data_IF_031930065963
#
_entry.id   IF_031930065963
#
_cell.length_a   1.000
_cell.length_b   1.000
_cell.length_c   1.000
_cell.angle_alpha   90.00
_cell.angle_beta   90.00
_cell.angle_gamma   90.00
#
_symmetry.space_group_name_H-M   'P 1'
#
loop_
_entity.id
_entity.type
_entity.pdbx_description
1 polymer ?
#
# COMPACT_ATOMS: atom_id res chain seq x y z
N UNK A 1 29.01 2.74 49.46
CA UNK A 1 28.92 3.29 47.97
C UNK A 1 28.66 2.58 46.98
N UNK A 2 27.42 3.37 46.32
CA UNK A 2 26.69 2.80 45.12
C UNK A 2 27.18 2.52 43.80
N UNK A 3 27.08 1.23 43.49
CA UNK A 3 27.15 0.75 41.99
C UNK A 3 25.49 1.23 41.33
N UNK A 4 25.59 1.77 40.81
CA UNK A 4 23.80 2.24 40.32
C UNK A 4 24.42 2.12 38.71
N UNK A 5 24.13 0.36 38.32
CA UNK A 5 24.04 0.09 37.17
C UNK A 5 22.79 0.27 36.42
N UNK A 6 22.97 1.72 35.78
CA UNK A 6 22.11 2.68 34.90
C UNK A 6 22.57 2.21 33.35
N UNK A 7 21.66 1.10 33.18
CA UNK A 7 21.21 0.55 31.21
C UNK A 7 21.25 1.85 30.66
N UNK A 8 22.22 2.30 30.03
CA UNK A 8 21.72 3.11 29.30
C UNK A 8 21.25 2.33 28.05
N UNK A 9 20.21 1.91 27.60
CA UNK A 9 19.73 1.90 26.61
C UNK A 9 19.47 2.54 25.42
N UNK A 10 20.55 2.80 24.76
CA UNK A 10 20.75 3.62 24.22
C UNK A 10 19.21 3.90 23.12
N UNK A 11 19.02 4.79 22.56
CA UNK A 11 17.67 5.82 22.00
C UNK A 11 17.64 4.80 20.52
N UNK A 12 18.78 4.44 20.23
CA UNK A 12 18.57 3.70 19.03
C UNK A 12 18.70 1.86 19.58
N UNK A 13 18.45 1.79 20.50
CA UNK A 13 18.20 0.07 21.08
C UNK A 13 17.12 0.41 21.42
N UNK A 14 16.06 1.48 21.90
CA UNK A 14 14.84 1.37 22.55
C UNK A 14 13.83 1.32 21.05
N UNK A 15 14.28 2.26 20.60
CA UNK A 15 13.67 2.47 18.68
C UNK A 15 13.90 1.08 18.25
N UNK A 16 14.91 0.15 18.23
CA UNK A 16 15.43 -1.32 17.81
C UNK A 16 14.04 -2.07 18.43
N UNK A 17 13.77 -2.35 19.81
CA UNK A 17 12.82 -2.68 20.62
C UNK A 17 11.73 -2.48 20.06
N UNK A 18 11.40 -1.58 19.98
CA UNK A 18 9.63 -1.02 19.45
C UNK A 18 9.47 -1.15 17.33
N UNK A 19 10.35 -1.26 17.53
CA UNK A 19 10.58 -1.44 15.53
C UNK A 19 9.97 -2.77 15.36
N UNK A 20 10.94 -3.61 16.10
CA UNK A 20 10.96 -4.94 15.79
C UNK A 20 9.82 -5.76 15.76
N UNK A 21 8.81 -5.01 17.57
CA UNK A 21 6.94 -5.59 17.49
C UNK A 21 6.46 -4.61 16.26
N UNK A 22 6.41 -4.07 15.87
CA UNK A 22 6.10 -2.97 14.30
C UNK A 22 5.72 -3.48 13.20
N UNK A 23 7.50 -4.42 13.24
CA UNK A 23 7.75 -5.13 11.74
C UNK A 23 7.09 -5.85 11.84
N UNK A 24 6.86 -7.05 13.11
CA UNK A 24 5.68 -8.46 12.91
C UNK A 24 4.38 -8.31 13.19
N UNK A 25 4.18 -7.14 13.64
CA UNK A 25 2.40 -6.60 13.27
C UNK A 25 2.68 -6.54 11.24
N UNK A 26 3.35 -5.64 10.85
CA UNK A 26 3.28 -5.86 9.44
C UNK A 26 3.45 -6.62 8.93
N UNK A 27 4.47 -7.61 8.67
CA UNK A 27 4.92 -9.03 8.35
C UNK A 27 3.58 -9.99 8.09
N UNK A 28 2.46 -9.87 9.53
CA UNK A 28 1.80 -10.45 9.50
C UNK A 28 0.26 -9.95 8.78
N UNK A 29 0.37 -8.59 8.66
CA UNK A 29 -1.03 -8.22 8.06
C UNK A 29 -0.45 -8.64 6.35
N UNK A 30 0.94 -8.29 5.87
CA UNK A 30 1.30 -8.73 4.82
C UNK A 30 1.14 -10.11 4.33
N UNK A 31 1.45 -11.15 5.17
CA UNK A 31 1.27 -12.36 5.38
C UNK A 31 -0.14 -12.79 5.12
N UNK A 32 -1.27 -12.24 6.18
CA UNK A 32 -2.65 -11.96 5.82
C UNK A 32 -3.56 -11.81 4.49
N UNK A 33 -3.10 -10.50 3.84
CA UNK A 33 -3.49 -10.35 2.63
C UNK A 33 -3.16 -11.05 1.64
N UNK A 34 -1.27 -11.70 1.85
CA UNK A 34 -1.13 -12.58 0.58
C UNK A 34 -1.86 -14.26 0.57
N UNK A 35 -2.05 -14.38 1.56
CA UNK A 35 -2.96 -15.94 1.57
C UNK A 35 -4.25 -15.80 1.07
N UNK A 36 -5.06 -14.53 1.08
CA UNK A 36 -6.53 -14.34 0.59
C UNK A 36 -6.68 -14.48 -1.11
N UNK A 37 -5.33 -14.42 -1.77
CA UNK A 37 -5.07 -14.27 -3.25
C UNK A 37 -4.37 -15.70 -3.61
N UNK A 38 -3.39 -15.93 -2.59
CA UNK A 38 -2.68 -17.84 -2.86
C UNK A 38 -3.61 -18.95 -2.67
N UNK A 39 -4.49 -18.98 -3.43
CA UNK A 39 -5.18 -20.24 -4.31
C UNK A 39 -5.40 -21.75 -4.21
N UNK A 40 -3.66 -21.83 -4.42
CA UNK A 40 -2.80 -23.10 -4.19
C UNK A 40 -2.55 -23.15 -2.43
N UNK A 41 -2.57 -22.11 -1.76
CA UNK A 41 -1.44 -22.75 -0.87
C UNK A 41 0.24 -22.77 -1.21
N UNK A 42 0.53 -22.42 -1.86
CA UNK A 42 1.95 -22.67 -2.05
C UNK A 42 3.01 -21.66 -2.12
N UNK A 43 2.40 -20.78 -1.39
CA UNK A 43 3.33 -19.18 -0.80
C UNK A 43 3.37 -18.34 -2.36
N UNK A 44 2.75 -18.56 -3.40
CA UNK A 44 2.72 -17.55 -4.54
C UNK A 44 1.76 -17.06 -4.92
N UNK A 45 1.32 -15.93 -5.73
CA UNK A 45 0.64 -15.56 -6.32
C UNK A 45 0.92 -15.05 -7.39
N UNK A 46 -0.06 -14.64 -8.66
CA UNK A 46 -0.10 -14.26 -9.69
C UNK A 46 0.42 -12.66 -9.92
N UNK A 47 1.70 -12.31 -10.44
CA UNK A 47 1.88 -10.85 -10.88
C UNK A 47 1.23 -9.75 -10.86
N UNK A 48 -0.23 -10.25 -11.57
CA UNK A 48 -1.39 -9.62 -12.17
C UNK A 48 -2.27 -9.34 -10.58
N UNK A 49 -2.44 -10.26 -9.29
CA UNK A 49 -2.66 -9.70 -8.42
C UNK A 49 -2.13 -9.00 -7.41
N UNK A 50 -0.66 -9.23 -7.38
CA UNK A 50 0.24 -8.13 -6.57
C UNK A 50 -0.38 -6.69 -6.64
N UNK A 51 -1.06 -6.23 -7.06
CA UNK A 51 -1.58 -4.69 -7.32
C UNK A 51 -2.80 -4.68 -6.45
N UNK A 52 -3.76 -5.74 -6.59
CA UNK A 52 -5.31 -6.00 -5.55
C UNK A 52 -4.46 -5.88 -3.57
N UNK A 53 -3.27 -7.18 -3.86
CA UNK A 53 -2.89 -6.80 -2.33
C UNK A 53 -2.44 -6.12 -1.99
N UNK A 54 -1.72 -5.34 -2.92
CA UNK A 54 -0.99 -3.50 -2.03
C UNK A 54 -2.17 -2.95 -1.70
N UNK A 55 -3.08 -3.13 -2.49
CA UNK A 55 -4.72 -2.21 -2.36
C UNK A 55 -5.13 -2.32 -0.84
N UNK A 56 -5.14 -3.82 -1.27
CA UNK A 56 -5.93 -4.66 0.58
C UNK A 56 -4.92 -4.42 1.47
N UNK A 57 -3.69 -3.46 1.35
CA UNK A 57 -2.53 -3.43 2.49
C UNK A 57 -3.04 -1.99 3.19
N UNK A 58 -3.99 -1.04 2.07
CA UNK A 58 -4.45 0.45 2.34
C UNK A 58 -3.49 0.82 1.33
N UNK A 59 -2.60 0.47 0.37
CA UNK A 59 -1.74 1.28 -0.27
C UNK A 59 -2.06 1.39 -1.29
N UNK A 60 -1.93 2.80 -1.96
CA UNK A 60 -2.90 3.21 -3.59
C UNK A 60 -1.16 3.53 -4.45
N UNK A 61 -0.53 2.38 -4.65
CA UNK A 61 0.56 3.17 -5.45
C UNK A 61 0.11 3.50 -6.63
N UNK A 62 0.82 4.58 -7.81
CA UNK A 62 0.36 4.40 -9.28
C UNK A 62 1.03 3.63 -9.66
N UNK A 63 0.34 3.30 -11.44
CA UNK A 63 1.34 1.65 -12.21
C UNK A 63 2.40 1.94 -12.15
N UNK A 64 3.27 3.65 -12.32
CA UNK A 64 4.89 3.21 -11.93
C UNK A 64 5.55 2.84 -10.97
N UNK A 65 4.62 3.15 -9.64
CA UNK A 65 5.55 2.72 -8.69
C UNK A 65 5.14 0.94 -8.44
N UNK A 66 3.94 0.60 -9.17
CA UNK A 66 3.70 -0.53 -8.95
C UNK A 66 4.48 -1.45 -9.92
N UNK A 67 4.91 -0.95 -10.97
CA UNK A 67 5.84 -2.26 -11.82
C UNK A 67 7.34 -1.79 -11.26
N UNK A 68 7.49 -0.68 -10.39
CA UNK A 68 8.74 -0.66 -9.29
C UNK A 68 8.86 -1.24 -8.62
N UNK A 69 7.96 -1.85 -8.01
CA UNK A 69 7.53 -2.84 -6.88
C UNK A 69 7.98 -4.62 -7.36
N UNK A 70 7.03 -4.67 -8.81
CA UNK A 70 7.22 -5.69 -9.57
C UNK A 70 8.48 -6.23 -9.87
N UNK A 71 9.41 -5.01 -10.55
CA UNK A 71 10.79 -5.61 -10.83
C UNK A 71 11.67 -5.96 -9.58
N UNK A 72 11.15 -5.16 -8.61
CA UNK A 72 11.97 -5.92 -7.44
C UNK A 72 11.91 -7.29 -6.33
N UNK A 73 10.50 -7.89 -7.10
CA UNK A 73 10.48 -8.87 -6.32
C UNK A 73 9.93 -9.95 -6.97
N UNK A 74 9.88 -9.50 -8.74
CA UNK A 74 10.49 -10.86 -9.30
C UNK A 74 11.65 -11.37 -9.95
N UNK A 75 11.84 -12.83 -10.50
CA UNK A 75 12.93 -13.31 -9.90
C UNK A 75 13.93 -12.37 -11.22
N UNK A 76 15.13 -13.26 -11.52
CA UNK A 76 15.56 -13.22 -12.93
C UNK A 76 14.99 -14.06 -14.36
N UNK A 77 14.04 -14.87 -13.91
CA UNK A 77 13.28 -15.47 -15.03
C UNK A 77 12.11 -15.18 -14.76
N UNK A 78 11.15 -14.81 -15.31
CA UNK A 78 10.01 -14.09 -15.49
C UNK A 78 8.85 -15.22 -14.78
N UNK A 79 8.72 -15.77 -13.98
CA UNK A 79 7.64 -17.00 -14.26
C UNK A 79 6.12 -16.90 -14.36
N UNK A 80 6.02 -15.40 -13.94
CA UNK A 80 4.44 -15.05 -13.98
C UNK A 80 4.20 -15.24 -12.21
N UNK A 81 4.95 -15.66 -11.72
CA UNK A 81 4.30 -15.97 -9.84
C UNK A 81 5.89 -15.41 -9.47
N UNK A 82 4.80 -14.35 -8.08
CA UNK A 82 5.64 -13.71 -7.50
C UNK A 82 5.92 -14.50 -6.05
N UNK A 83 6.45 -14.76 -5.58
CA UNK A 83 6.57 -15.84 -4.27
C UNK A 83 6.87 -15.02 -2.51
N UNK A 84 6.20 -15.38 -1.65
CA UNK A 84 6.00 -14.74 -0.73
C UNK A 84 6.99 -13.76 0.29
N UNK A 85 8.40 -15.14 -0.24
CA UNK A 85 9.28 -14.61 0.23
C UNK A 85 10.04 -13.67 -0.29
N UNK A 86 10.19 -13.42 -1.32
CA UNK A 86 10.48 -12.11 -1.94
C UNK A 86 9.73 -10.94 -1.75
N UNK A 87 8.50 -11.01 -1.35
CA UNK A 87 7.25 -9.98 -1.63
C UNK A 87 7.45 -9.38 -0.24
N UNK A 88 7.72 -10.29 1.03
CA UNK A 88 7.54 -10.05 2.18
C UNK A 88 8.42 -8.78 2.79
N UNK A 89 9.81 -8.91 2.60
CA UNK A 89 10.60 -7.84 2.78
C UNK A 89 10.83 -6.45 2.24
N UNK A 90 10.67 -6.62 0.68
CA UNK A 90 9.86 -5.39 0.01
C UNK A 90 9.15 -4.74 0.65
N UNK A 91 7.86 -5.49 0.50
CA UNK A 91 6.86 -4.72 1.24
C UNK A 91 6.67 -4.40 2.59
N UNK A 92 7.61 -5.21 3.59
CA UNK A 92 7.66 -4.62 4.99
C UNK A 92 8.41 -3.13 4.95
N UNK A 93 9.04 -2.77 4.18
CA UNK A 93 10.18 -1.68 4.09
C UNK A 93 8.96 -0.61 3.70
N UNK A 94 8.42 -0.49 2.51
CA UNK A 94 7.77 0.00 1.61
C UNK A 94 6.40 0.64 2.74
N UNK A 95 5.93 0.08 3.30
CA UNK A 95 5.28 0.32 4.71
C UNK A 95 5.76 0.74 5.91
N UNK A 96 6.61 0.35 6.40
CA UNK A 96 7.55 0.77 7.45
C UNK A 96 7.79 2.49 7.07
N UNK A 97 8.34 2.66 5.76
CA UNK A 97 9.03 4.00 4.98
C UNK A 97 8.22 4.77 4.86
N UNK A 98 6.33 4.07 4.90
CA UNK A 98 5.19 5.33 4.56
C UNK A 98 5.85 5.46 2.78
N UNK A 99 6.36 4.64 2.21
CA UNK A 99 6.62 4.69 0.90
C UNK A 99 5.68 5.67 -0.32
N UNK A 100 4.32 5.21 -0.16
CA UNK A 100 3.17 5.81 -1.03
C UNK A 100 2.30 7.11 -0.59
N UNK A 101 3.07 8.43 -0.90
CA UNK A 101 2.42 8.77 -0.06
C UNK A 101 1.13 9.21 -0.33
N UNK A 102 0.45 9.74 0.88
CA UNK A 102 -0.93 10.00 0.86
C UNK A 102 -1.43 10.86 -0.33
N UNK A 103 -2.48 11.13 -0.97
CA UNK A 103 -2.67 11.82 -2.29
C UNK A 103 -3.18 13.43 -1.84
N UNK A 104 -2.65 14.43 -2.30
CA UNK A 104 -2.25 16.16 -1.93
C UNK A 104 -4.00 16.04 -1.85
N UNK A 105 -3.95 16.86 -0.50
CA UNK A 105 -5.21 17.62 -0.20
C UNK A 105 -5.73 18.27 -1.31
N UNK A 106 -5.45 19.00 -1.99
CA UNK A 106 -5.65 20.26 -3.06
C UNK A 106 -6.24 19.02 -4.41
N UNK A 107 -5.85 17.87 -4.37
CA UNK A 107 -5.87 17.04 -5.44
C UNK A 107 -7.34 16.87 -5.02
N UNK A 108 -7.60 15.91 -3.89
CA UNK A 108 -8.36 15.02 -3.36
C UNK A 108 -10.05 15.96 -3.04
N UNK A 109 -9.66 17.23 -2.82
CA UNK A 109 -10.54 18.19 -3.28
C UNK A 109 -10.82 18.83 -4.66
N UNK A 110 -10.29 19.02 -5.30
CA UNK A 110 -10.36 19.16 -6.87
C UNK A 110 -11.01 17.92 -7.38
N UNK A 111 -10.86 16.68 -7.24
CA UNK A 111 -11.69 15.77 -7.37
C UNK A 111 -12.89 15.77 -6.99
N UNK A 112 -13.07 16.09 -5.71
CA UNK A 112 -14.53 16.01 -4.80
C UNK A 112 -15.40 17.50 -5.96
N UNK A 113 -14.76 18.44 -5.74
CA UNK A 113 -15.13 19.22 -6.87
C UNK A 113 -15.91 18.75 -8.32
N UNK A 114 -15.29 18.32 -8.58
CA UNK A 114 -15.74 17.66 -10.45
C UNK A 114 -16.60 16.46 -9.67
N UNK A 115 -17.40 15.91 -8.96
CA UNK A 115 -18.12 15.22 -8.85
C UNK A 115 -19.53 15.39 -7.96
N UNK A 116 -19.12 16.96 -7.11
CA UNK A 116 -19.96 17.57 -6.70
C UNK A 116 -20.34 18.83 -7.53
N UNK A 117 -21.50 18.79 -8.63
CA UNK A 117 -21.66 19.22 -9.83
C UNK A 117 -22.38 20.49 -9.35
N UNK A 118 -22.95 20.40 -8.19
CA UNK A 118 -23.92 21.42 -7.52
C UNK A 118 -23.73 21.88 -6.15
N UNK A 119 -22.34 21.75 -5.66
CA UNK A 119 -21.48 22.55 -5.21
C UNK A 119 -22.36 22.41 -3.49
N UNK A 120 -22.91 21.25 -3.24
CA UNK A 120 -23.90 21.00 -2.21
C UNK A 120 -22.79 20.56 -0.77
N UNK A 121 -21.45 20.19 -1.12
CA UNK A 121 -20.29 20.05 0.09
C UNK A 121 -20.47 18.39 0.07
N UNK A 122 -21.13 17.78 -0.35
CA UNK A 122 -21.49 16.31 0.06
C UNK A 122 -22.16 15.57 -1.80
N UNK A 123 -21.30 14.18 -1.26
CA UNK A 123 -22.18 13.41 -2.95
C UNK A 123 -22.76 12.13 -2.35
N UNK A 124 -23.85 12.38 -2.57
CA UNK A 124 -25.05 11.33 -2.19
C UNK A 124 -24.15 10.06 -2.70
N UNK A 125 -24.82 8.93 -2.30
CA UNK A 125 -24.87 7.69 -2.70
C UNK A 125 -25.31 7.49 -4.11
N UNK A 126 -26.22 7.98 -4.38
CA UNK A 126 -26.66 7.67 -6.02
C UNK A 126 -25.76 8.47 -7.05
N UNK A 127 -25.41 9.61 -6.79
CA UNK A 127 -24.67 10.08 -7.67
C UNK A 127 -22.83 9.60 -7.86
N UNK A 128 -22.21 8.89 -6.37
CA UNK A 128 -21.29 8.23 -6.42
C UNK A 128 -21.49 7.09 -7.49
N UNK A 129 -22.63 6.10 -6.91
CA UNK A 129 -22.76 5.00 -7.76
C UNK A 129 -22.78 5.27 -9.61
N UNK A 130 -23.76 6.41 -9.89
CA UNK A 130 -23.90 6.71 -11.02
C UNK A 130 -22.51 7.19 -11.75
N UNK A 131 -21.75 7.68 -11.12
CA UNK A 131 -20.11 7.73 -11.66
C UNK A 131 -19.23 6.37 -11.92
N UNK A 132 -19.78 5.85 -10.31
CA UNK A 132 -18.07 4.86 -10.79
C UNK A 132 -18.90 3.90 -11.50
N UNK A 133 -19.82 3.73 -11.74
CA UNK A 133 -20.81 2.39 -12.75
C UNK A 133 -20.92 2.61 -14.34
N UNK A 134 -20.32 4.42 -15.33
CA UNK A 134 -20.74 5.30 -16.07
C UNK A 134 -19.52 4.10 -16.84
N UNK A 135 -19.30 3.53 -17.49
CA UNK A 135 -17.92 3.69 -18.83
C UNK A 135 -18.41 4.77 -19.81
N UNK A 136 -17.36 5.15 -19.85
CA UNK A 136 -16.81 6.56 -20.57
C UNK A 136 -16.49 7.80 -19.58
N UNK A 137 -15.20 7.74 -18.45
CA UNK A 137 -15.12 9.34 -18.11
C UNK A 137 -14.56 9.80 -19.86
N UNK A 138 -15.68 10.71 -20.27
CA UNK A 138 -15.15 11.29 -21.15
C UNK A 138 -13.49 12.14 -21.69
N UNK A 139 -13.06 12.42 -22.27
CA UNK A 139 -11.80 12.70 -22.58
C UNK A 139 -11.65 13.69 -21.05
N UNK A 140 -10.46 13.44 -20.47
CA UNK A 140 -10.39 14.06 -19.14
C UNK A 140 -9.40 15.26 -20.44
N UNK A 141 -9.51 16.33 -20.02
CA UNK A 141 -9.37 17.64 -20.65
C UNK A 141 -8.37 17.68 -19.87
N UNK A 142 -6.82 17.82 -20.80
CA UNK A 142 -5.60 18.16 -20.04
C UNK A 142 -5.87 19.13 -18.99
N UNK A 143 -5.25 18.77 -17.82
CA UNK A 143 -5.00 19.85 -16.85
C UNK A 143 -4.54 21.11 -17.17
N UNK A 144 -4.70 22.30 -16.71
CA UNK A 144 -3.91 22.91 -17.21
C UNK A 144 -2.46 23.20 -16.23
#
# INVERSE_FOLDING_TARGET
MSCNSSVNLSFSFLMFLFADGAVAEIEKKIIEAFEVFDHECNKTVDVREIGSIVRSLGCFPTEAELHELLAKVEEEEPTGHIHLEKFLPVMTKVLLDRSYRPIPEDVLLHAFEVLDEHKCGYITKEELVKYLTKEDPGPLSPFP
#
